data_IF_075065784287
#
_entry.id   IF_075065784287
#
_cell.length_a   1.000
_cell.length_b   1.000
_cell.length_c   1.000
_cell.angle_alpha   90.00
_cell.angle_beta   90.00
_cell.angle_gamma   90.00
#
_symmetry.space_group_name_H-M   'P 1'
#
loop_
_entity.id
_entity.type
_entity.pdbx_description
1 polymer ?
#
# COMPACT_ATOMS: atom_id res chain seq x y z
N UNK A 1 -26.87 -4.77 -16.77
CA UNK A 1 -25.51 -5.61 -16.25
C UNK A 1 -24.51 -4.80 -17.23
N UNK A 2 -23.68 -3.99 -16.82
CA UNK A 2 -22.88 -3.36 -17.42
C UNK A 2 -21.92 -2.76 -16.34
N UNK A 3 -21.74 -3.20 -15.05
CA UNK A 3 -21.37 -1.92 -14.35
C UNK A 3 -20.19 -2.76 -13.56
N UNK A 4 -19.65 -4.00 -13.56
CA UNK A 4 -18.31 -4.64 -13.10
C UNK A 4 -17.55 -4.70 -13.68
N UNK A 5 -17.01 -4.10 -14.96
CA UNK A 5 -16.21 -3.90 -15.66
C UNK A 5 -14.96 -2.89 -14.87
N UNK A 6 -15.90 -2.07 -14.27
CA UNK A 6 -15.04 -0.54 -13.97
C UNK A 6 -14.63 -0.58 -12.63
N UNK A 7 -15.03 -1.27 -11.54
CA UNK A 7 -15.32 -1.05 -10.56
C UNK A 7 -14.00 -2.24 -9.75
N UNK A 8 -13.43 -2.99 -10.55
CA UNK A 8 -12.55 -4.19 -10.28
C UNK A 8 -11.29 -3.08 -10.82
N UNK A 9 -11.58 -2.31 -11.44
CA UNK A 9 -10.07 -1.54 -12.51
C UNK A 9 -10.12 -0.26 -11.22
N UNK A 10 -10.69 0.21 -10.72
CA UNK A 10 -10.65 1.78 -9.80
C UNK A 10 -10.39 0.89 -8.62
N UNK A 11 -10.67 -0.23 -7.89
CA UNK A 11 -10.87 -0.96 -6.57
C UNK A 11 -9.01 -1.37 -6.81
N UNK A 12 -8.62 -1.37 -7.68
CA UNK A 12 -6.78 -2.27 -7.74
C UNK A 12 -6.02 -0.53 -7.81
N UNK A 13 -6.27 0.47 -8.22
CA UNK A 13 -6.02 1.50 -7.79
C UNK A 13 -5.76 2.23 -7.00
N UNK A 14 -6.81 1.80 -6.41
CA UNK A 14 -7.11 2.53 -5.05
C UNK A 14 -6.09 1.73 -3.73
N UNK A 15 -6.14 0.60 -4.22
CA UNK A 15 -4.87 -0.63 -3.43
C UNK A 15 -3.48 -0.31 -3.62
N UNK A 16 -3.62 0.07 -4.79
CA UNK A 16 -2.26 0.15 -4.84
C UNK A 16 -1.44 1.43 -4.57
N UNK A 17 -2.31 2.29 -4.76
CA UNK A 17 -2.23 3.94 -4.07
C UNK A 17 -2.05 3.81 -2.32
N UNK A 18 -2.86 2.95 -1.73
CA UNK A 18 -2.22 2.68 -0.19
C UNK A 18 -0.85 1.83 -0.06
N UNK A 19 -1.09 0.96 -1.54
CA UNK A 19 0.65 0.42 -0.64
C UNK A 19 1.60 0.91 -1.29
N UNK A 20 1.45 2.53 -2.14
CA UNK A 20 2.68 3.02 -2.76
C UNK A 20 2.81 4.12 -1.01
N UNK A 21 1.60 4.70 -0.52
CA UNK A 21 2.04 5.13 0.76
C UNK A 21 2.51 4.27 1.25
N UNK A 22 2.38 2.88 2.02
CA UNK A 22 2.81 2.55 3.27
C UNK A 22 4.49 1.85 2.34
N UNK A 23 4.58 1.56 1.45
CA UNK A 23 5.47 1.26 1.27
C UNK A 23 6.78 2.53 1.04
N UNK A 24 5.97 3.48 0.79
CA UNK A 24 7.14 4.87 0.88
C UNK A 24 7.18 5.00 2.32
N UNK A 25 6.32 5.39 3.02
CA UNK A 25 6.66 5.22 4.89
C UNK A 25 7.27 4.42 5.15
N UNK A 26 7.74 3.16 4.98
CA UNK A 26 8.24 1.93 5.36
C UNK A 26 9.92 2.46 4.58
N UNK A 27 10.22 2.88 3.71
CA UNK A 27 11.60 3.06 3.13
C UNK A 27 12.14 3.95 3.72
N UNK A 28 11.22 5.31 3.49
CA UNK A 28 11.50 6.36 4.73
C UNK A 28 12.12 6.11 5.87
N UNK A 29 11.26 5.45 6.75
CA UNK A 29 11.76 4.87 7.83
C UNK A 29 12.77 4.02 7.89
N UNK A 30 13.06 3.02 7.34
CA UNK A 30 14.27 1.87 6.80
C UNK A 30 15.76 2.82 6.84
N UNK A 31 15.22 3.48 5.61
CA UNK A 31 16.52 4.37 5.07
C UNK A 31 17.28 5.11 6.14
N UNK A 32 16.28 5.92 6.57
CA UNK A 32 16.68 7.04 7.80
C UNK A 32 16.81 6.39 8.75
N UNK A 33 16.93 4.90 9.24
CA UNK A 33 17.40 4.21 10.74
C UNK A 33 18.48 4.17 10.20
N UNK A 34 18.86 3.30 9.19
CA UNK A 34 19.99 2.74 8.56
C UNK A 34 20.87 3.91 8.32
N UNK A 35 21.34 5.12 8.44
CA UNK A 35 21.91 6.05 7.93
C UNK A 35 22.17 6.13 6.35
N UNK A 36 20.90 5.38 5.15
CA UNK A 36 21.42 5.40 3.97
C UNK A 36 20.95 6.42 3.09
N UNK A 37 20.16 7.33 3.87
CA UNK A 37 19.70 8.61 2.66
C UNK A 37 20.13 9.28 2.11
N UNK A 38 21.82 9.67 2.65
CA UNK A 38 22.75 10.72 2.61
C UNK A 38 23.88 10.53 1.66
N UNK A 39 23.65 8.77 1.43
CA UNK A 39 24.35 8.31 0.24
C UNK A 39 24.67 7.03 -0.14
N UNK A 40 25.62 7.07 -0.92
CA UNK A 40 25.04 5.90 -2.47
C UNK A 40 24.66 4.81 -1.73
N UNK A 41 23.43 4.07 -2.05
CA UNK A 41 22.88 2.74 -1.94
C UNK A 41 23.86 1.46 -2.36
N UNK A 42 24.25 0.18 -1.31
CA UNK A 42 24.71 -0.35 -1.10
C UNK A 42 23.99 -1.23 -2.30
N UNK A 43 24.13 -2.63 -2.94
CA UNK A 43 23.75 -3.36 -3.87
C UNK A 43 22.16 -3.94 -3.43
N UNK A 44 22.39 -4.68 -2.05
CA UNK A 44 21.59 -4.85 -1.13
C UNK A 44 20.58 -3.60 -0.31
N UNK A 45 21.07 -2.90 -0.32
CA UNK A 45 20.11 -1.87 0.10
C UNK A 45 19.21 -1.60 -0.80
N UNK A 46 19.81 -1.29 -1.85
CA UNK A 46 18.62 -1.28 -3.62
C UNK A 46 17.65 -2.50 -3.41
N UNK A 47 18.23 -3.37 -3.32
CA UNK A 47 17.03 -4.86 -3.30
C UNK A 47 16.51 -4.62 -1.97
N UNK A 48 16.32 -3.84 -1.01
CA UNK A 48 15.50 -3.78 0.22
C UNK A 48 15.20 -2.43 0.09
N UNK A 49 15.55 -1.43 -0.88
CA UNK A 49 14.41 -0.17 -1.31
C UNK A 49 13.41 -0.56 -1.97
N UNK A 50 13.72 -1.56 -3.43
CA UNK A 50 13.23 -2.38 -4.43
C UNK A 50 11.62 -2.84 -3.62
N UNK A 51 12.37 -3.90 -2.80
CA UNK A 51 11.23 -5.07 -1.65
C UNK A 51 10.24 -4.30 -0.79
N UNK A 52 10.63 -2.65 0.15
CA UNK A 52 9.82 -2.22 0.94
C UNK A 52 9.42 -1.22 0.05
N UNK A 53 9.00 -0.72 -1.10
CA UNK A 53 8.36 -0.10 -1.87
C UNK A 53 7.63 -1.23 -2.80
N UNK A 54 8.05 -2.04 -3.24
CA UNK A 54 6.80 -3.25 -3.98
C UNK A 54 5.74 -4.22 -3.18
N UNK A 55 6.44 -4.69 -2.07
CA UNK A 55 5.82 -5.52 -1.29
C UNK A 55 4.50 -5.19 -0.90
N UNK A 56 4.42 -4.06 -0.41
CA UNK A 56 3.03 -4.02 -0.08
C UNK A 56 1.67 -3.60 -1.15
N UNK A 57 2.62 -2.90 -1.89
CA UNK A 57 1.29 -2.93 -3.60
C UNK A 57 0.93 -4.07 -4.13
N UNK A 58 2.39 -4.88 -4.81
CA UNK A 58 1.99 -6.17 -4.67
C UNK A 58 1.00 -7.10 -3.57
N UNK A 59 1.04 -6.82 -2.46
CA UNK A 59 0.28 -7.39 -1.97
C UNK A 59 -0.81 -6.97 -1.71
N UNK A 60 -1.14 -5.71 -1.25
CA UNK A 60 -2.44 -5.82 -1.33
C UNK A 60 -3.43 -5.93 -2.78
N UNK A 61 -2.59 -5.17 -3.68
CA UNK A 61 -3.24 -5.53 -5.20
C UNK A 61 -3.15 -7.26 -5.13
N UNK A 62 -2.66 -8.19 -5.09
CA UNK A 62 -2.97 -9.41 -4.90
C UNK A 62 -4.14 -9.91 -3.93
N UNK A 63 -4.05 -9.15 -2.71
CA UNK A 63 -5.10 -9.98 -1.95
C UNK A 63 -6.78 -9.19 -2.09
N UNK A 64 -6.59 -7.71 -2.81
CA UNK A 64 -7.61 -7.01 -3.35
C UNK A 64 -8.23 -8.08 -4.41
N UNK A 65 -7.64 -8.91 -5.76
CA UNK A 65 -7.95 -9.15 -6.26
C UNK A 65 -8.70 -10.88 -6.16
N UNK A 66 -8.07 -11.49 -5.26
CA UNK A 66 -9.11 -12.41 -4.75
C UNK A 66 -10.06 -12.38 -3.51
N UNK A 67 -9.89 -11.43 -2.74
CA UNK A 67 -10.88 -11.45 -2.29
C UNK A 67 -12.31 -10.89 -3.20
N UNK A 68 -12.17 -9.90 -4.39
CA UNK A 68 -12.80 -9.51 -5.26
C UNK A 68 -13.28 -10.77 -5.73
N UNK A 69 -12.51 -11.90 -6.38
CA UNK A 69 -12.64 -13.11 -7.46
C UNK A 69 -13.77 -13.59 -6.03
N UNK A 70 -13.62 -14.10 -5.14
CA UNK A 70 -14.73 -14.76 -3.96
C UNK A 70 -15.46 -14.08 -3.97
N UNK A 71 -16.23 -12.73 -3.87
CA UNK A 71 -17.15 -11.90 -4.23
C UNK A 71 -18.48 -12.41 -5.34
N UNK A 72 -17.12 -12.29 -6.89
CA UNK A 72 -17.93 -12.68 -7.76
C UNK A 72 -18.86 -13.95 -8.05
N UNK A 73 -17.31 -14.66 -7.23
CA UNK A 73 -17.92 -16.64 -7.19
C UNK A 73 -18.74 -16.20 -6.12
N UNK A 74 -19.79 -15.52 -5.43
CA UNK A 74 -21.03 -15.52 -4.82
C UNK A 74 -20.02 -16.32 -3.33
N UNK A 75 -19.01 -16.43 -2.87
CA UNK A 75 -18.16 -17.18 -1.65
C UNK A 75 -18.17 -16.10 -0.67
N UNK A 76 -18.17 -14.73 -0.95
CA UNK A 76 -18.39 -13.27 0.09
C UNK A 76 -19.33 -11.94 -0.56
N UNK A 77 -19.58 -11.39 0.52
CA UNK A 77 -20.45 -10.36 -0.22
C UNK A 77 -19.00 -8.66 -0.38
N UNK A 78 -19.62 -8.11 -0.93
CA UNK A 78 -18.88 -6.41 -1.30
C UNK A 78 -18.87 -5.47 -0.05
N UNK A 79 -19.61 -5.88 0.65
CA UNK A 79 -19.05 -5.58 2.08
C UNK A 79 -18.43 -6.21 2.92
N UNK A 80 -17.85 -7.53 2.86
CA UNK A 80 -16.75 -8.00 3.66
C UNK A 80 -15.83 -7.69 3.03
N UNK A 81 -15.47 -7.61 1.39
CA UNK A 81 -14.79 -7.21 0.64
C UNK A 81 -13.78 -5.78 1.23
N UNK A 82 -14.81 -5.30 1.31
CA UNK A 82 -14.45 -3.35 1.59
C UNK A 82 -13.58 -3.43 3.23
N UNK A 83 -14.56 -4.09 3.71
CA UNK A 83 -14.51 -4.21 5.25
C UNK A 83 -12.88 -4.44 5.69
N UNK A 84 -12.92 -6.01 5.07
CA UNK A 84 -11.41 -6.34 5.26
C UNK A 84 -10.24 -5.77 4.63
N UNK A 85 -10.47 -5.24 2.99
CA UNK A 85 -9.51 -4.30 2.17
C UNK A 85 -9.16 -3.01 3.66
N UNK A 86 -10.60 -2.03 3.99
CA UNK A 86 -10.34 -0.66 4.81
C UNK A 86 -9.00 -1.99 6.23
N UNK A 87 -9.45 -2.67 6.60
CA UNK A 87 -9.14 -3.06 8.38
C UNK A 87 -7.77 -3.64 7.90
N UNK A 88 -6.82 -3.54 6.41
CA UNK A 88 -5.59 -4.78 6.42
C UNK A 88 -5.14 -2.81 6.16
N UNK A 89 -5.55 -2.25 5.19
CA UNK A 89 -4.99 -0.49 4.86
C UNK A 89 -4.57 0.14 6.15
N UNK A 90 -5.78 -0.01 7.04
CA UNK A 90 -5.70 0.86 8.07
C UNK A 90 -4.29 0.27 9.19
N UNK A 91 -4.68 -1.02 9.47
CA UNK A 91 -3.90 -1.33 10.37
C UNK A 91 -2.05 -1.50 9.73
N UNK A 92 -1.94 -1.61 8.36
CA UNK A 92 -0.71 -1.24 7.59
C UNK A 92 -0.54 0.33 7.83
N UNK A 93 -0.93 1.17 7.40
CA UNK A 93 -0.57 3.00 8.39
C UNK A 93 -0.70 2.93 9.20
N UNK A 94 -1.51 2.39 10.36
CA UNK A 94 -0.71 2.17 11.72
C UNK A 94 0.53 1.83 12.41
N UNK A 95 0.93 0.36 11.17
CA UNK A 95 1.93 0.13 11.67
C UNK A 95 3.25 0.79 10.95
N UNK A 96 2.93 1.45 9.87
CA UNK A 96 4.27 2.64 9.73
C UNK A 96 3.90 3.36 10.50
N UNK A 97 3.46 3.87 11.36
CA UNK A 97 3.26 4.96 12.12
C UNK A 97 2.70 6.82 11.27
N UNK A 98 1.55 6.05 10.12
CA UNK A 98 0.70 6.71 9.61
C UNK A 98 -0.86 6.79 10.29
N UNK A 99 -0.45 7.86 11.45
CA UNK A 99 -1.86 7.79 12.43
C UNK A 99 -2.97 9.04 11.83
N UNK A 100 -2.61 9.64 11.34
CA UNK A 100 -3.34 10.56 10.66
C UNK A 100 -3.10 10.89 8.89
N UNK A 101 -4.30 12.10 8.80
CA UNK A 101 -3.85 12.19 7.24
C UNK A 101 -2.67 13.90 7.40
N UNK A 102 -2.04 14.11 8.65
CA UNK A 102 -1.60 15.39 8.81
C UNK A 102 -0.42 14.86 8.87
N UNK A 103 -0.17 13.43 8.65
CA UNK A 103 1.23 12.82 8.68
C UNK A 103 1.64 12.73 7.51
N UNK A 104 0.70 12.11 6.44
CA UNK A 104 0.62 11.70 5.11
C UNK A 104 1.30 13.41 4.15
N UNK A 105 0.16 14.30 4.56
CA UNK A 105 1.17 15.50 4.54
C UNK A 105 1.87 15.96 4.15
N UNK A 106 2.52 16.21 5.67
CA UNK A 106 3.97 16.01 5.77
C UNK A 106 5.00 15.16 5.37
N UNK A 107 4.77 13.59 5.45
CA UNK A 107 5.61 13.19 4.48
C UNK A 107 5.69 13.49 3.11
N UNK A 108 4.37 14.33 2.18
CA UNK A 108 4.45 14.56 1.35
C UNK A 108 5.51 15.39 0.75
N UNK A 109 5.09 16.80 1.73
CA UNK A 109 6.11 17.84 1.59
C UNK A 109 7.45 17.35 1.80
N UNK A 110 7.95 16.52 2.27
CA UNK A 110 9.27 15.93 2.48
C UNK A 110 9.68 15.67 1.38
N UNK A 111 8.83 14.65 0.87
CA UNK A 111 9.28 14.19 -0.59
C UNK A 111 9.37 14.81 -1.88
N UNK A 112 8.67 16.03 -1.49
CA UNK A 112 8.74 17.22 -2.43
C UNK A 112 9.73 18.50 -2.92
N UNK A 113 10.71 18.32 -1.91
CA UNK A 113 11.71 18.98 -1.55
C UNK A 113 13.13 18.60 -2.46
#
# INVERSE_FOLDING_TARGET
MAEDGNEGNDADVIWAAVGCVVGGALTIKVFSAMGAMERDLAPVEMLLLLALLLAPVIGLMTLAKHLHADVIAEKSTKATYWTTMIGISVTSLALTGITSIDDLITMAKTLAK
#
